data_IF_895298118733
#
_entry.id   IF_895298118733
#
_cell.length_a   1.000
_cell.length_b   1.000
_cell.length_c   1.000
_cell.angle_alpha   90.00
_cell.angle_beta   90.00
_cell.angle_gamma   90.00
#
_symmetry.space_group_name_H-M   'P 1'
#
loop_
_entity.id
_entity.type
_entity.pdbx_description
1 polymer ?
#
# COMPACT_ATOMS: atom_id res chain seq x y z
N UNK A 1 86.19 10.47 -6.26
CA UNK A 1 84.98 10.63 -5.55
C UNK A 1 83.80 11.45 -6.18
N UNK A 2 83.11 10.81 -6.68
CA UNK A 2 81.90 11.47 -7.44
C UNK A 2 80.71 11.43 -6.53
N UNK A 3 80.45 12.76 -6.43
CA UNK A 3 79.26 13.23 -5.83
C UNK A 3 78.18 13.82 -6.53
N UNK A 4 77.11 12.34 -6.88
CA UNK A 4 75.51 12.80 -7.48
C UNK A 4 74.99 13.45 -6.60
N UNK A 5 74.63 14.79 -7.16
CA UNK A 5 73.73 16.04 -6.68
C UNK A 5 72.31 15.06 -7.29
N UNK A 6 71.66 14.79 -6.46
CA UNK A 6 69.77 14.06 -6.81
C UNK A 6 69.34 15.72 -6.21
N UNK A 7 68.56 15.98 -7.68
CA UNK A 7 67.59 17.42 -7.19
C UNK A 7 66.36 16.59 -7.21
N UNK A 8 65.96 17.24 -6.19
CA UNK A 8 64.50 17.17 -5.69
C UNK A 8 63.57 17.69 -5.93
N UNK A 9 62.71 17.43 -7.06
CA UNK A 9 61.40 18.00 -7.54
C UNK A 9 60.24 18.15 -6.42
N UNK A 10 59.78 18.89 -5.98
CA UNK A 10 59.04 19.29 -5.09
C UNK A 10 57.69 19.57 -5.76
N UNK A 11 56.75 18.77 -6.46
CA UNK A 11 55.42 18.66 -7.10
C UNK A 11 54.55 19.37 -5.84
N UNK A 12 54.36 20.55 -5.48
CA UNK A 12 53.39 20.97 -4.90
C UNK A 12 51.96 20.47 -5.68
N UNK A 13 51.15 19.35 -5.69
CA UNK A 13 49.52 19.11 -5.96
C UNK A 13 48.75 20.43 -5.38
N UNK A 14 48.39 21.26 -6.22
CA UNK A 14 47.48 22.23 -5.60
C UNK A 14 46.03 21.05 -6.00
N UNK A 15 45.18 20.58 -4.98
CA UNK A 15 44.22 20.23 -4.73
C UNK A 15 43.25 21.22 -4.34
N UNK A 16 42.99 21.79 -5.77
CA UNK A 16 41.63 22.53 -5.30
C UNK A 16 40.56 21.54 -5.48
N UNK A 17 40.04 21.40 -3.94
CA UNK A 17 39.09 20.92 -3.16
C UNK A 17 37.84 21.59 -3.92
N UNK A 18 37.10 21.31 -4.84
CA UNK A 18 35.82 21.65 -5.54
C UNK A 18 34.59 21.32 -4.74
N UNK A 19 34.51 21.67 -3.63
CA UNK A 19 33.09 21.30 -3.16
C UNK A 19 31.93 21.64 -3.92
N UNK A 20 31.31 20.53 -4.36
CA UNK A 20 30.20 20.58 -4.98
C UNK A 20 29.28 20.62 -3.69
N UNK A 21 28.78 21.50 -3.38
CA UNK A 21 27.77 21.90 -2.82
C UNK A 21 26.43 20.67 -3.57
N UNK A 22 26.10 19.74 -2.98
CA UNK A 22 24.98 19.26 -3.49
C UNK A 22 24.14 20.05 -2.81
N UNK A 23 23.42 21.05 -3.10
CA UNK A 23 22.02 21.51 -2.70
C UNK A 23 21.13 20.67 -2.80
N UNK A 24 21.14 19.65 -1.30
CA UNK A 24 20.14 18.58 -1.25
C UNK A 24 18.35 19.83 -1.33
N UNK A 25 17.75 20.25 -2.24
CA UNK A 25 16.32 20.34 -2.54
C UNK A 25 15.73 19.48 -1.36
N UNK A 26 14.82 20.47 -0.85
CA UNK A 26 13.87 19.98 0.04
C UNK A 26 12.85 19.08 -0.98
N UNK A 27 12.97 17.51 -0.44
CA UNK A 27 11.69 17.02 -1.17
C UNK A 27 10.39 17.52 -0.81
N UNK A 28 9.73 17.29 -2.26
CA UNK A 28 8.17 17.61 -2.23
C UNK A 28 7.69 17.30 -0.88
N UNK A 29 6.93 17.86 -0.01
CA UNK A 29 5.98 17.03 0.67
C UNK A 29 4.56 16.65 0.67
N UNK A 30 3.35 16.30 0.58
CA UNK A 30 2.35 16.28 0.42
C UNK A 30 1.45 15.08 1.06
N UNK A 31 0.24 14.28 0.92
CA UNK A 31 -0.83 13.44 1.29
C UNK A 31 -1.81 12.94 0.35
N UNK A 32 -2.22 12.24 0.32
CA UNK A 32 -2.93 11.39 -0.60
C UNK A 32 -4.41 11.63 0.71
N UNK A 33 -5.48 12.22 0.52
CA UNK A 33 -6.43 12.57 1.50
C UNK A 33 -7.66 11.80 1.73
N UNK A 34 -7.79 11.39 -0.05
CA UNK A 34 -8.55 9.98 -0.37
C UNK A 34 -9.53 10.09 -1.42
N UNK A 35 -10.98 9.31 -1.28
CA UNK A 35 -11.76 9.12 -2.48
C UNK A 35 -12.99 9.98 -2.34
N UNK A 36 -13.68 10.46 -3.47
CA UNK A 36 -14.91 10.56 -3.61
C UNK A 36 -15.30 10.18 -4.89
N UNK A 37 -16.13 9.12 -4.68
CA UNK A 37 -16.95 8.72 -6.15
C UNK A 37 -15.13 8.35 -6.87
N UNK A 38 -15.24 8.34 -8.37
CA UNK A 38 -14.11 8.11 -8.99
C UNK A 38 -12.84 9.16 -9.01
N UNK A 39 -12.73 10.22 -7.95
CA UNK A 39 -11.65 11.32 -7.74
C UNK A 39 -10.79 10.38 -6.41
N UNK A 40 -10.00 10.64 -6.52
CA UNK A 40 -8.78 10.77 -5.94
C UNK A 40 -8.25 12.31 -5.38
N UNK A 41 -8.01 12.59 -4.57
CA UNK A 41 -7.44 13.92 -3.79
C UNK A 41 -6.21 13.97 -2.90
N UNK A 42 -5.77 14.58 -2.72
CA UNK A 42 -4.43 15.08 -2.11
C UNK A 42 -3.99 16.83 -2.14
N UNK A 43 -2.91 16.91 -1.83
CA UNK A 43 -2.22 17.99 -1.85
C UNK A 43 -0.22 17.86 -2.42
N UNK A 44 0.50 18.40 -2.52
CA UNK A 44 1.61 17.88 -2.61
C UNK A 44 2.41 20.24 -2.66
N UNK A 45 3.45 20.12 -1.80
CA UNK A 45 4.14 21.51 -1.60
C UNK A 45 5.46 21.03 -1.58
N UNK A 46 6.17 22.16 -2.71
CA UNK A 46 7.56 22.75 -2.58
C UNK A 46 8.02 23.54 -1.82
N UNK A 47 8.64 23.03 -0.76
CA UNK A 47 9.27 23.66 0.41
C UNK A 47 10.21 24.96 -0.37
N UNK A 48 11.16 24.58 -0.94
CA UNK A 48 12.03 25.40 -1.81
C UNK A 48 11.68 25.91 -3.16
N UNK A 49 10.35 25.60 -3.32
CA UNK A 49 9.97 26.55 -4.51
C UNK A 49 8.41 27.02 -3.85
N UNK A 50 7.84 27.84 -2.88
CA UNK A 50 6.75 27.76 -2.57
C UNK A 50 5.85 28.49 -3.59
N UNK A 51 6.25 28.69 -4.54
CA UNK A 51 5.53 29.77 -5.38
C UNK A 51 5.43 28.43 -7.03
N UNK A 52 5.76 27.21 -6.61
CA UNK A 52 5.83 26.51 -7.73
C UNK A 52 4.66 25.73 -6.92
N UNK A 53 3.43 25.21 -8.57
CA UNK A 53 3.06 24.02 -8.06
C UNK A 53 3.27 23.10 -8.54
N UNK A 54 3.80 21.88 -7.61
CA UNK A 54 4.49 20.84 -7.95
C UNK A 54 3.48 19.68 -9.48
N UNK A 55 4.28 18.84 -10.22
CA UNK A 55 3.36 18.37 -10.72
C UNK A 55 3.31 16.80 -10.22
N UNK A 56 2.31 16.14 -9.70
CA UNK A 56 1.95 15.22 -9.33
C UNK A 56 1.33 13.94 -10.09
N UNK A 57 2.17 12.59 -10.32
CA UNK A 57 1.33 11.45 -10.32
C UNK A 57 0.95 10.92 -10.03
N UNK A 58 -0.69 10.36 -10.06
CA UNK A 58 -1.30 9.32 -9.04
C UNK A 58 -1.14 8.09 -9.67
N UNK A 59 -0.62 6.85 -8.73
CA UNK A 59 -0.23 5.69 -9.47
C UNK A 59 -1.51 4.40 -9.15
N UNK A 60 -2.35 4.17 -9.65
CA UNK A 60 -3.22 3.25 -8.95
C UNK A 60 -2.94 2.01 -9.44
N UNK A 61 -2.49 0.71 -8.70
CA UNK A 61 -1.84 -0.45 -8.76
C UNK A 61 -2.84 -1.57 -8.11
N UNK A 62 -2.67 -2.81 -8.60
CA UNK A 62 -3.52 -3.72 -8.50
C UNK A 62 -2.52 -4.41 -6.74
N UNK A 63 -3.61 -4.55 -5.81
CA UNK A 63 -3.46 -4.95 -4.34
C UNK A 63 -2.80 -6.25 -4.15
N UNK A 64 -3.09 -7.25 -5.58
CA UNK A 64 -2.22 -8.68 -5.70
C UNK A 64 -0.78 -8.86 -6.38
N UNK A 65 -0.65 -8.23 -7.32
CA UNK A 65 0.92 -8.28 -7.73
C UNK A 65 1.12 -6.71 -8.00
N UNK A 66 0.77 -5.81 -7.43
CA UNK A 66 1.21 -4.14 -7.55
C UNK A 66 1.35 -4.09 -9.61
N UNK A 67 0.71 -4.65 -9.77
CA UNK A 67 0.60 -3.92 -11.22
C UNK A 67 0.20 -2.88 -11.33
N UNK A 68 1.24 -1.75 -12.40
CA UNK A 68 0.45 -0.67 -12.64
C UNK A 68 -1.04 -0.75 -13.16
N UNK A 69 -2.24 -0.34 -12.48
CA UNK A 69 -3.55 -0.68 -13.71
C UNK A 69 -3.68 1.03 -14.05
N UNK A 70 -3.13 1.96 -13.32
CA UNK A 70 -3.50 3.51 -14.23
C UNK A 70 -2.22 4.55 -13.39
N UNK A 71 -2.18 5.48 -14.08
CA UNK A 71 -1.30 6.75 -13.82
C UNK A 71 -2.01 8.04 -14.20
N UNK A 72 -1.98 8.91 -14.01
CA UNK A 72 -2.19 10.23 -14.03
C UNK A 72 -1.66 11.29 -13.11
N UNK A 73 -0.85 12.19 -14.50
CA UNK A 73 -0.74 13.41 -13.92
C UNK A 73 -1.20 14.39 -13.96
N UNK A 74 -1.47 15.28 -13.02
CA UNK A 74 -2.02 16.85 -12.62
C UNK A 74 -0.67 17.58 -12.32
N UNK A 75 -1.40 18.84 -12.14
CA UNK A 75 -0.87 20.10 -11.09
C UNK A 75 -1.24 20.12 -9.68
N UNK A 76 -0.93 20.16 -8.83
CA UNK A 76 -1.10 20.57 -7.47
C UNK A 76 -1.46 22.20 -7.60
N UNK A 77 -2.78 22.93 -8.22
CA UNK A 77 -2.74 24.28 -8.19
C UNK A 77 -4.44 23.94 -7.85
N UNK A 78 -5.23 23.01 -7.37
CA UNK A 78 -6.38 23.75 -6.29
C UNK A 78 -6.46 24.28 -5.22
N UNK A 79 -6.81 25.03 -4.82
CA UNK A 79 -6.87 25.57 -3.64
C UNK A 79 -7.45 25.03 -2.32
N UNK A 80 -6.90 24.64 -1.76
CA UNK A 80 -7.15 24.21 -0.03
C UNK A 80 -7.13 25.20 0.93
N UNK A 81 -8.26 25.44 1.52
CA UNK A 81 -7.92 26.84 2.77
C UNK A 81 -7.07 26.37 3.81
N UNK A 82 -7.39 25.01 4.35
CA UNK A 82 -6.94 24.54 5.10
C UNK A 82 -5.19 24.30 5.42
N UNK A 83 -4.47 24.64 4.11
CA UNK A 83 -3.13 24.42 4.30
C UNK A 83 -2.74 24.98 4.25
N UNK A 84 -3.44 26.62 4.08
CA UNK A 84 -3.06 28.00 4.44
C UNK A 84 -2.99 28.36 5.59
N UNK A 85 -4.12 27.77 6.67
CA UNK A 85 -4.36 28.21 7.72
C UNK A 85 -2.97 27.29 8.43
N UNK A 86 -2.43 26.10 7.87
CA UNK A 86 -1.93 25.62 8.39
C UNK A 86 0.01 26.15 8.51
N UNK A 87 -0.04 27.21 7.72
CA UNK A 87 1.31 27.68 7.10
C UNK A 87 1.89 26.82 5.70
N UNK A 88 1.36 26.49 5.28
CA UNK A 88 1.84 25.53 4.07
C UNK A 88 1.08 26.71 3.03
N UNK A 89 2.07 27.18 2.62
CA UNK A 89 2.60 28.37 1.51
C UNK A 89 1.38 29.18 1.41
N UNK A 90 0.75 29.82 0.54
CA UNK A 90 -0.27 30.03 -0.37
C UNK A 90 -1.79 28.84 -0.01
N UNK A 91 -1.24 28.18 0.19
CA UNK A 91 -2.51 27.12 0.32
C UNK A 91 -3.36 26.70 -1.24
N UNK A 92 -2.79 27.04 -2.17
CA UNK A 92 -2.86 26.29 -3.38
C UNK A 92 -1.95 25.35 -3.84
N UNK A 93 -2.02 24.38 -3.45
CA UNK A 93 -1.43 23.06 -3.53
C UNK A 93 -2.07 21.90 -3.70
N UNK A 94 -3.33 21.72 -3.93
CA UNK A 94 -4.37 20.85 -3.71
C UNK A 94 -4.45 20.45 -5.02
N UNK A 95 -4.88 18.94 -6.00
CA UNK A 95 -5.11 18.25 -6.65
C UNK A 95 -6.13 17.42 -6.46
N UNK A 96 -6.59 17.02 -7.18
CA UNK A 96 -7.85 16.23 -7.79
C UNK A 96 -7.93 15.31 -8.82
N UNK A 97 -7.19 14.20 -9.23
CA UNK A 97 -7.76 12.90 -10.68
C UNK A 97 -9.30 12.12 -10.45
N UNK A 98 -9.56 12.24 -11.71
CA UNK A 98 -10.85 11.22 -12.38
C UNK A 98 -9.65 9.89 -12.29
N UNK A 99 -10.03 9.04 -11.39
CA UNK A 99 -8.99 7.56 -11.57
C UNK A 99 -9.79 6.57 -11.65
N UNK A 100 -11.51 7.05 -12.00
CA UNK A 100 -12.45 5.85 -13.20
C UNK A 100 -12.23 4.76 -12.27
N UNK A 101 -12.51 5.14 -11.03
CA UNK A 101 -12.55 3.51 -10.30
C UNK A 101 -13.28 2.81 -10.05
N UNK A 102 -15.29 3.04 -10.84
CA UNK A 102 -16.63 2.94 -11.13
C UNK A 102 -15.94 1.85 -11.99
N UNK A 103 -15.34 1.82 -13.00
CA UNK A 103 -14.75 0.58 -14.46
C UNK A 103 -13.53 0.04 -13.78
N UNK A 104 -13.21 -0.42 -12.24
CA UNK A 104 -12.59 -1.05 -11.93
C UNK A 104 -13.66 -2.38 -11.67
N UNK A 105 -13.11 -3.89 -11.42
CA UNK A 105 -13.60 -4.72 -10.68
C UNK A 105 -13.51 -5.20 -9.34
N UNK A 106 -14.45 -6.15 -8.74
CA UNK A 106 -14.32 -5.71 -7.03
C UNK A 106 -12.84 -6.42 -6.84
N UNK A 107 -12.45 -6.24 -5.91
CA UNK A 107 -11.02 -5.99 -5.46
C UNK A 107 -10.13 -5.22 -4.71
N UNK A 108 -8.73 -5.21 -4.18
CA UNK A 108 -8.31 -4.08 -3.59
C UNK A 108 -7.49 -3.76 -4.38
N UNK A 109 -7.16 -2.48 -4.20
CA UNK A 109 -6.11 -1.48 -5.23
C UNK A 109 -5.18 -0.47 -4.11
N UNK A 110 -4.37 0.28 -4.71
CA UNK A 110 -3.61 0.84 -4.02
C UNK A 110 -3.10 2.08 -4.84
N UNK A 111 -3.56 3.18 -4.21
CA UNK A 111 -3.32 4.17 -4.41
C UNK A 111 -2.31 5.37 -4.17
N UNK A 112 -0.94 5.39 -4.68
CA UNK A 112 0.41 5.88 -4.30
C UNK A 112 0.44 7.52 -5.14
N UNK A 113 1.30 7.81 -4.89
CA UNK A 113 1.40 9.48 -5.84
C UNK A 113 3.35 9.73 -5.49
N UNK A 114 3.23 10.64 -6.42
CA UNK A 114 4.79 11.82 -6.10
C UNK A 114 4.75 12.80 -6.52
N UNK A 115 5.41 13.36 -6.12
CA UNK A 115 5.22 15.02 -6.77
C UNK A 115 6.73 15.49 -6.78
N UNK A 116 7.18 16.05 -8.43
CA UNK A 116 8.15 16.23 -8.83
C UNK A 116 9.27 14.83 -8.58
N UNK A 117 8.46 13.72 -8.90
CA UNK A 117 9.58 12.69 -8.57
C UNK A 117 9.93 12.51 -6.85
N UNK A 118 9.15 12.77 -6.19
CA UNK A 118 9.14 12.83 -4.68
C UNK A 118 8.02 12.23 -4.42
N UNK A 119 8.49 10.50 -3.62
CA UNK A 119 7.33 9.70 -3.40
C UNK A 119 6.31 10.43 -2.60
N UNK A 120 5.02 10.92 -2.02
CA UNK A 120 3.92 10.83 -0.97
C UNK A 120 4.18 9.82 0.15
N UNK A 121 4.28 10.27 0.92
CA UNK A 121 4.73 9.45 2.22
C UNK A 121 2.94 8.46 2.82
N UNK A 122 2.40 8.64 2.62
CA UNK A 122 0.90 7.76 2.80
C UNK A 122 0.48 6.84 1.47
N UNK A 123 -0.01 5.79 1.32
CA UNK A 123 -0.76 5.09 0.59
C UNK A 123 -2.43 5.28 0.73
N UNK A 124 -2.76 5.13 0.08
CA UNK A 124 -4.96 4.25 0.16
C UNK A 124 -4.66 3.44 -0.42
N UNK A 125 -5.35 2.44 0.34
CA UNK A 125 -5.93 0.97 0.16
C UNK A 125 -7.50 1.05 -0.54
N UNK A 126 -7.54 0.78 -1.44
CA UNK A 126 -8.62 1.24 -1.75
C UNK A 126 -9.50 -0.20 -2.09
N UNK A 127 -10.51 -0.44 -1.93
CA UNK A 127 -11.71 -1.43 -1.85
C UNK A 127 -12.68 -2.01 -2.48
N UNK A 128 -12.82 -2.44 -3.65
CA UNK A 128 -13.79 -1.99 -4.77
C UNK A 128 -14.83 -3.25 -4.30
N UNK A 129 -16.63 -3.08 -3.64
CA UNK A 129 -16.63 -4.43 -3.62
C UNK A 129 -18.48 -3.63 -3.87
N UNK A 130 -18.95 -4.57 -5.07
CA UNK A 130 -20.64 -4.14 -5.31
C UNK A 130 -20.96 -2.97 -5.69
N UNK A 131 -19.79 -2.29 -6.17
CA UNK A 131 -20.01 -0.91 -6.79
C UNK A 131 -19.66 0.18 -6.22
N UNK A 132 -19.38 -0.12 -4.57
CA UNK A 132 -18.60 0.97 -3.78
C UNK A 132 -17.43 0.68 -3.76
N UNK A 133 -16.45 1.63 -3.52
CA UNK A 133 -15.42 1.56 -3.16
C UNK A 133 -14.99 2.12 -1.31
N UNK A 134 -14.07 1.53 -0.80
CA UNK A 134 -14.02 1.80 0.65
C UNK A 134 -12.22 2.23 0.37
N UNK A 135 -12.01 3.69 1.70
CA UNK A 135 -10.87 4.01 1.44
C UNK A 135 -10.32 3.51 2.99
N UNK A 136 -8.64 3.42 2.91
CA UNK A 136 -8.40 2.66 4.17
C UNK A 136 -6.91 3.14 4.37
N UNK A 137 -6.72 4.01 4.46
CA UNK A 137 -4.99 4.93 5.03
C UNK A 137 -4.19 3.41 5.25
N UNK A 138 -2.80 3.71 4.87
CA UNK A 138 -1.70 2.23 4.80
C UNK A 138 -1.78 2.06 6.64
N UNK A 139 -1.45 3.77 6.77
CA UNK A 139 -1.76 3.67 8.75
C UNK A 139 -2.68 2.81 9.31
N UNK A 140 -3.83 2.52 9.02
CA UNK A 140 -4.54 1.66 9.25
C UNK A 140 -4.73 0.55 9.06
N UNK A 141 -3.32 -0.13 8.55
CA UNK A 141 -2.74 -1.54 8.39
C UNK A 141 -1.76 -1.96 9.08
N UNK A 142 -2.18 -2.30 10.42
CA UNK A 142 -1.10 -3.18 11.12
C UNK A 142 -0.49 -4.76 10.39
N UNK A 143 0.73 -4.34 10.12
CA UNK A 143 1.49 -5.57 9.76
C UNK A 143 1.65 -6.73 11.14
N UNK A 144 1.15 -7.75 11.03
CA UNK A 144 0.32 -9.38 11.50
C UNK A 144 2.12 -10.22 11.15
N UNK A 145 3.13 -9.75 10.22
CA UNK A 145 3.57 -10.82 9.82
C UNK A 145 3.41 -11.96 9.20
N UNK A 146 3.92 -13.03 8.74
CA UNK A 146 4.05 -13.98 7.50
C UNK A 146 3.20 -14.94 8.39
N UNK A 147 2.00 -15.24 7.86
CA UNK A 147 1.54 -16.47 8.28
C UNK A 147 1.18 -17.70 7.37
N UNK A 148 1.47 -19.20 7.08
CA UNK A 148 0.92 -19.95 6.71
C UNK A 148 0.00 -19.85 6.07
N UNK A 149 -0.58 -19.76 4.71
CA UNK A 149 -1.85 -19.79 4.26
C UNK A 149 -2.13 -21.05 3.59
N UNK A 150 -3.57 -21.59 4.12
CA UNK A 150 -4.17 -23.48 3.35
C UNK A 150 -5.57 -22.93 2.70
N UNK A 151 -6.21 -23.42 2.24
CA UNK A 151 -7.80 -23.21 1.66
C UNK A 151 -8.39 -24.47 2.20
N UNK A 152 -9.58 -24.38 2.45
CA UNK A 152 -10.22 -25.19 2.84
C UNK A 152 -12.16 -24.48 2.19
N UNK A 153 -13.06 -25.96 1.87
CA UNK A 153 -14.21 -25.81 0.74
C UNK A 153 -15.31 -26.12 2.02
N UNK A 154 -16.43 -26.50 1.64
CA UNK A 154 -17.68 -26.61 1.99
C UNK A 154 -17.96 -28.30 1.92
N UNK A 155 -16.88 -28.82 0.76
CA UNK A 155 -17.03 -30.34 0.98
C UNK A 155 -17.13 -31.38 2.06
N UNK A 156 -17.26 -32.42 2.40
CA UNK A 156 -17.67 -33.35 4.03
C UNK A 156 -16.00 -33.50 4.02
N UNK A 157 -14.79 -33.63 3.43
CA UNK A 157 -13.59 -33.78 3.51
C UNK A 157 -12.42 -32.50 4.31
N UNK A 158 -13.23 -31.14 3.72
CA UNK A 158 -12.65 -30.09 3.68
C UNK A 158 -13.12 -29.66 5.14
N UNK A 159 -14.99 -29.80 5.22
CA UNK A 159 -15.45 -28.76 6.53
C UNK A 159 -15.84 -30.29 7.64
N UNK A 160 -15.43 -31.08 7.41
CA UNK A 160 -15.75 -32.12 8.52
C UNK A 160 -17.34 -32.30 8.52
N UNK A 161 -18.09 -31.99 7.48
CA UNK A 161 -19.33 -32.25 7.55
C UNK A 161 -20.19 -30.71 7.60
N UNK A 162 -19.30 -29.37 8.19
CA UNK A 162 -20.32 -28.26 8.85
C UNK A 162 -20.39 -27.55 6.99
N UNK A 163 -20.13 -28.03 6.56
CA UNK A 163 -20.13 -27.33 4.84
C UNK A 163 -19.67 -25.52 4.64
N UNK A 164 -21.15 -24.91 4.98
CA UNK A 164 -20.68 -23.15 5.01
C UNK A 164 -20.71 -23.03 6.24
N UNK A 165 -20.81 -23.38 6.92
CA UNK A 165 -21.22 -22.81 8.75
C UNK A 165 -20.12 -22.35 9.00
N UNK A 166 -20.06 -21.49 10.08
CA UNK A 166 -18.59 -21.07 10.41
C UNK A 166 -19.04 -21.23 11.70
N UNK A 167 -17.94 -20.69 12.94
CA UNK A 167 -17.39 -20.83 14.39
C UNK A 167 -18.34 -19.70 15.00
N UNK A 168 -18.52 -18.75 14.13
CA UNK A 168 -18.93 -17.45 14.06
C UNK A 168 -20.53 -17.59 14.13
N UNK A 169 -21.17 -18.45 13.36
CA UNK A 169 -22.53 -18.51 12.89
C UNK A 169 -22.67 -18.01 11.77
N UNK A 170 -21.97 -17.34 10.92
CA UNK A 170 -21.93 -17.01 9.69
C UNK A 170 -22.21 -17.76 8.11
N UNK A 171 -22.25 -17.65 7.25
CA UNK A 171 -22.05 -18.78 5.98
C UNK A 171 -21.12 -18.10 5.41
N UNK A 172 -20.05 -19.18 5.52
CA UNK A 172 -18.71 -18.56 4.75
C UNK A 172 -18.83 -18.60 3.19
N UNK A 173 -18.03 -17.75 3.01
CA UNK A 173 -18.28 -16.91 1.05
C UNK A 173 -16.55 -16.75 1.22
N UNK A 174 -16.42 -17.64 -0.89
CA UNK A 174 -15.12 -17.20 -0.86
C UNK A 174 -14.44 -15.77 -1.02
N UNK A 175 -13.48 -15.70 -0.81
CA UNK A 175 -12.54 -14.72 -1.24
C UNK A 175 -13.27 -13.49 -0.17
N UNK A 176 -13.81 -13.86 0.78
CA UNK A 176 -14.12 -13.23 2.15
C UNK A 176 -14.35 -13.66 3.65
N UNK A 177 -14.54 -14.79 3.82
CA UNK A 177 -14.15 -15.64 4.78
C UNK A 177 -12.99 -16.67 4.83
N UNK A 178 -12.52 -16.56 6.10
CA UNK A 178 -11.17 -17.54 6.68
C UNK A 178 -11.04 -17.68 8.42
N UNK A 179 -10.40 -19.01 8.36
CA UNK A 179 -10.70 -19.32 9.56
C UNK A 179 -9.33 -19.23 10.54
N UNK A 180 -9.13 -18.86 11.46
CA UNK A 180 -7.91 -18.42 12.24
C UNK A 180 -7.57 -19.27 13.60
N UNK A 181 -6.43 -18.63 13.92
CA UNK A 181 -6.45 -18.73 15.65
C UNK A 181 -7.36 -17.73 16.38
N UNK A 182 -8.38 -17.43 17.19
CA UNK A 182 -8.95 -16.58 17.21
C UNK A 182 -8.50 -16.22 18.87
N UNK A 183 -7.20 -16.70 19.20
CA UNK A 183 -6.20 -15.38 19.99
C UNK A 183 -5.23 -14.83 19.36
N UNK A 184 -4.86 -15.25 18.13
CA UNK A 184 -3.65 -14.10 17.37
C UNK A 184 -4.81 -12.93 16.69
N UNK A 185 -5.95 -13.98 15.73
CA UNK A 185 -6.81 -12.64 15.01
C UNK A 185 -8.21 -13.03 15.77
N UNK A 186 -8.79 -11.76 16.37
CA UNK A 186 -10.14 -12.20 16.49
C UNK A 186 -10.89 -12.22 15.85
N UNK A 187 -12.58 -13.00 16.00
CA UNK A 187 -13.79 -13.06 15.33
C UNK A 187 -13.72 -11.13 14.58
N UNK A 188 -14.49 -11.79 13.58
CA UNK A 188 -14.99 -10.19 12.91
C UNK A 188 -13.94 -9.33 12.78
N UNK A 189 -12.08 -9.47 12.85
CA UNK A 189 -11.18 -8.93 12.16
C UNK A 189 -11.28 -8.87 10.49
N UNK A 190 -10.82 -7.90 9.80
CA UNK A 190 -10.40 -7.69 8.81
C UNK A 190 -9.27 -7.81 8.55
N UNK A 191 -8.22 -8.57 7.78
CA UNK A 191 -7.00 -8.62 7.33
C UNK A 191 -7.29 -8.74 5.60
N UNK A 192 -5.69 -7.78 4.82
CA UNK A 192 -5.35 -8.02 3.96
C UNK A 192 -4.32 -8.95 3.62
N UNK A 193 -4.79 -9.92 2.78
CA UNK A 193 -3.89 -11.02 2.69
C UNK A 193 -3.93 -10.83 1.12
N UNK A 194 -2.70 -10.52 0.25
CA UNK A 194 -2.19 -10.85 -1.24
C UNK A 194 -3.22 -10.19 -1.80
N UNK A 195 -3.48 -9.19 -1.75
CA UNK A 195 -4.69 -7.97 -1.99
C UNK A 195 -6.11 -8.54 -2.21
N UNK A 196 -6.22 -9.36 -0.92
CA UNK A 196 -7.71 -9.12 -0.99
C UNK A 196 -7.96 -9.43 0.50
N UNK A 197 -9.34 -7.98 1.48
CA UNK A 197 -9.53 -7.96 2.85
C UNK A 197 -10.73 -9.58 2.59
N UNK A 198 -10.26 -10.00 3.93
CA UNK A 198 -10.94 -11.33 4.58
C UNK A 198 -11.22 -11.06 5.45
N UNK A 199 -12.15 -11.54 6.49
CA UNK A 199 -12.72 -11.30 7.76
C UNK A 199 -12.67 -12.80 8.63
N UNK A 200 -12.12 -12.65 9.66
CA UNK A 200 -11.77 -13.89 10.43
C UNK A 200 -13.65 -14.36 11.16
N UNK A 201 -14.22 -15.19 10.44
CA UNK A 201 -15.02 -15.70 10.57
C UNK A 201 -15.13 -17.12 11.30
N UNK A 202 -14.44 -18.00 11.07
CA UNK A 202 -13.98 -19.25 11.26
C UNK A 202 -12.80 -19.65 12.24
N UNK A 203 -13.02 -20.94 12.42
CA UNK A 203 -11.61 -21.43 13.32
C UNK A 203 -11.80 -22.97 12.46
N UNK A 204 -10.10 -24.04 12.61
CA UNK A 204 -10.21 -25.04 11.95
C UNK A 204 -9.40 -25.88 13.23
N UNK A 205 -9.76 -26.79 13.79
CA UNK A 205 -9.07 -27.42 14.57
C UNK A 205 -7.37 -27.55 14.47
N UNK A 206 -6.86 -27.62 13.35
CA UNK A 206 -5.47 -27.44 12.65
C UNK A 206 -5.09 -26.18 12.38
N UNK A 207 -5.85 -25.36 12.94
CA UNK A 207 -5.70 -23.65 12.65
C UNK A 207 -5.05 -23.21 13.69
N UNK A 208 -3.85 -22.85 14.17
CA UNK A 208 -3.54 -22.53 15.44
C UNK A 208 -2.26 -21.59 15.23
N UNK A 209 -1.90 -20.67 15.77
CA UNK A 209 -0.95 -19.21 15.62
C UNK A 209 -0.77 -18.40 14.07
N UNK A 210 0.00 -18.77 13.69
CA UNK A 210 0.24 -17.80 12.75
C UNK A 210 -0.36 -18.78 11.34
N UNK A 211 -1.23 -19.66 11.06
CA UNK A 211 -1.97 -20.16 10.49
C UNK A 211 -3.30 -19.48 10.01
N UNK A 212 -3.69 -19.47 8.92
CA UNK A 212 -5.00 -18.88 7.85
C UNK A 212 -5.37 -20.15 6.83
N UNK A 213 -6.91 -20.38 7.33
CA UNK A 213 -7.38 -21.11 6.18
C UNK A 213 -8.80 -20.53 5.87
N UNK A 214 -8.18 -20.33 4.58
CA UNK A 214 -8.71 -19.57 3.48
C UNK A 214 -10.10 -20.80 2.82
N UNK A 215 -11.25 -19.61 2.74
CA UNK A 215 -12.37 -20.14 2.32
C UNK A 215 -12.85 -20.20 0.84
N UNK A 216 -12.94 -21.23 0.21
CA UNK A 216 -13.63 -21.71 -1.41
C UNK A 216 -14.78 -22.40 -1.78
N UNK A 217 -15.41 -21.92 -2.89
CA UNK A 217 -16.16 -22.59 -3.14
C UNK A 217 -16.19 -23.85 -3.37
N UNK A 218 -15.00 -24.51 -4.39
CA UNK A 218 -14.89 -25.72 -4.89
C UNK A 218 -13.71 -26.46 -3.90
N UNK A 219 -13.43 -27.79 -4.13
CA UNK A 219 -12.08 -28.50 -3.57
C UNK A 219 -11.32 -28.18 -4.86
N UNK A 220 -11.78 -27.98 -6.08
CA UNK A 220 -10.38 -27.86 -7.26
C UNK A 220 -9.63 -26.50 -6.88
N UNK A 221 -10.63 -25.55 -6.56
CA UNK A 221 -9.93 -23.88 -6.09
C UNK A 221 -9.06 -24.29 -4.62
N UNK A 222 -9.39 -25.44 -3.80
CA UNK A 222 -8.94 -25.45 -2.28
C UNK A 222 -7.18 -26.11 -2.85
N UNK A 223 -7.13 -26.60 -3.88
CA UNK A 223 -6.08 -27.39 -4.64
C UNK A 223 -5.35 -26.77 -5.03
N UNK A 224 -5.84 -25.72 -6.12
CA UNK A 224 -5.10 -24.67 -6.90
C UNK A 224 -4.38 -24.04 -6.07
N UNK A 225 -4.39 -23.48 -4.95
CA UNK A 225 -4.54 -22.57 -3.71
C UNK A 225 -3.16 -23.25 -3.17
N UNK A 226 -3.69 -24.34 -2.80
CA UNK A 226 -2.68 -25.12 -2.07
C UNK A 226 -1.97 -24.69 -0.46
N UNK A 227 -0.76 -24.54 -0.30
CA UNK A 227 -0.28 -24.05 0.84
C UNK A 227 0.59 -22.97 0.45
N UNK A 228 0.62 -21.74 1.32
CA UNK A 228 1.60 -20.67 0.88
C UNK A 228 1.84 -19.65 2.37
N UNK A 229 3.28 -19.09 2.00
CA UNK A 229 3.20 -18.22 2.93
C UNK A 229 2.97 -16.60 2.40
N UNK A 230 2.30 -15.95 3.64
CA UNK A 230 2.07 -14.77 3.08
C UNK A 230 2.11 -13.81 4.03
N UNK A 231 2.31 -12.53 3.72
CA UNK A 231 2.25 -11.30 4.82
C UNK A 231 0.91 -10.74 5.09
N UNK A 232 0.55 -10.74 6.34
CA UNK A 232 -0.76 -10.47 6.60
C UNK A 232 -0.74 -9.11 7.12
N UNK A 233 -2.15 -8.61 7.03
CA UNK A 233 -1.72 -6.96 7.72
C UNK A 233 -3.12 -6.92 7.90
N UNK A 234 -3.70 -6.43 9.51
CA UNK A 234 -5.13 -5.98 9.97
C UNK A 234 -5.49 -5.06 9.80
N UNK A 235 -6.49 -4.78 9.49
CA UNK A 235 -7.38 -3.57 8.80
C UNK A 235 -8.04 -2.86 10.51
N UNK A 236 -7.44 -1.57 10.90
CA UNK A 236 -8.29 -0.89 12.34
C UNK A 236 -8.85 0.62 12.22
#
# INVERSE_FOLDING_TARGET
MKYKFILTFFLTAFLTAFSWSTDAFAACTGHLDGVSGDTISGWAWNPDDPQAAPAVTVVLRSGTDRSVIRSISVTADDSFAHLAAEGIGTGNYGFSVNANLSSLSDGVYLAEAEADGTALPNILVLEKSGGSVNTFSASSLRPLGAFTTTAYCPCGICSEGWGRSTSTGAIAISRHTIAVDPRVIPYGSRVLIGGVIYTAEDRGGAVKGNHIDIFFDTHGETQQYGTRTMEVFLLQ
#
